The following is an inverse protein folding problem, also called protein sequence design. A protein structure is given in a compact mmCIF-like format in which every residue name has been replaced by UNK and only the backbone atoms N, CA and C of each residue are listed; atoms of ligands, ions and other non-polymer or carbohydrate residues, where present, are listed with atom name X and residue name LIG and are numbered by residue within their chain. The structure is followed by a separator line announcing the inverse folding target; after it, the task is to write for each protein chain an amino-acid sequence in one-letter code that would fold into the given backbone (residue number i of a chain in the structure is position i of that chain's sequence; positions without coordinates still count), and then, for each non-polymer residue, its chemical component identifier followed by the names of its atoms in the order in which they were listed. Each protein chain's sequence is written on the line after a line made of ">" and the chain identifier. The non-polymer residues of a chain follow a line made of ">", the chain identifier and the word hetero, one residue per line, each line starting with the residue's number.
data_IF_782770336251
#
_entry.id   IF_782770336251
#
_cell.length_a   1.000
_cell.length_b   1.000
_cell.length_c   1.000
_cell.angle_alpha   90.00
_cell.angle_beta   90.00
_cell.angle_gamma   90.00
#
_symmetry.space_group_name_H-M   'P 1'
#
loop_
_entity.id
_entity.type
_entity.pdbx_description
1 polymer ?
#
# COMPACT_ATOMS: atom_id res chain seq x y z
N UNK A 1 -10.45 5.16 -5.43
CA UNK A 1 -11.68 4.97 -4.66
C UNK A 1 -11.42 3.40 -5.00
N UNK A 2 -11.34 2.69 -3.86
CA UNK A 2 -11.56 1.16 -3.93
C UNK A 2 -11.91 0.96 -2.22
N UNK A 3 -13.46 0.40 -2.55
CA UNK A 3 -14.16 0.31 -1.86
C UNK A 3 -14.20 1.39 -0.06
N UNK A 4 -13.57 0.45 0.67
CA UNK A 4 -13.43 1.52 1.55
C UNK A 4 -11.96 2.30 1.98
N UNK A 5 -11.58 2.38 1.09
CA UNK A 5 -9.75 2.70 0.97
C UNK A 5 -10.06 3.91 0.09
N UNK A 6 -9.50 5.19 0.95
CA UNK A 6 -9.39 6.22 0.21
C UNK A 6 -8.58 7.07 0.47
N UNK A 7 -7.67 7.53 -0.69
CA UNK A 7 -6.39 8.75 -0.48
C UNK A 7 -6.80 9.76 -0.54
N UNK A 8 -6.55 10.87 -0.22
CA UNK A 8 -6.23 12.14 -0.50
C UNK A 8 -4.92 12.80 -0.32
N UNK A 9 -4.87 13.26 -1.25
CA UNK A 9 -3.65 14.27 -1.97
C UNK A 9 -3.79 15.68 -2.56
N UNK A 10 -2.74 16.40 -1.49
CA UNK A 10 -2.80 17.93 -1.96
C UNK A 10 -1.46 17.98 -1.74
N UNK A 11 -1.05 19.37 -2.46
CA UNK A 11 0.10 19.88 -2.70
C UNK A 11 0.62 20.96 -0.93
N UNK A 12 -0.95 21.50 -0.35
CA UNK A 12 -0.30 21.99 0.60
C UNK A 12 -1.35 21.49 1.82
N UNK A 13 -0.28 21.37 3.18
CA UNK A 13 -0.66 20.64 3.99
C UNK A 13 -2.18 21.62 4.92
N UNK A 14 -2.27 22.88 4.55
CA UNK A 14 -3.35 23.48 4.98
C UNK A 14 -4.77 22.89 4.21
N UNK A 15 -4.42 23.43 2.84
CA UNK A 15 -5.80 22.50 1.91
C UNK A 15 -6.23 21.02 2.41
N UNK A 16 -4.81 20.28 2.67
CA UNK A 16 -5.36 19.02 3.16
C UNK A 16 -6.00 18.31 4.36
N UNK A 17 -5.45 19.51 5.09
CA UNK A 17 -6.11 19.73 6.56
C UNK A 17 -7.53 19.83 6.33
N UNK A 18 -8.17 21.09 5.58
CA UNK A 18 -9.38 21.47 5.37
C UNK A 18 -10.76 20.37 4.75
N UNK A 19 -9.63 19.76 3.81
CA UNK A 19 -10.18 18.44 2.86
C UNK A 19 -10.66 17.18 3.66
N UNK A 20 -9.62 16.71 4.49
CA UNK A 20 -9.70 15.83 5.36
C UNK A 20 -11.01 16.09 6.29
N UNK A 21 -11.16 17.31 7.09
CA UNK A 21 -12.73 17.75 7.53
C UNK A 21 -13.80 18.01 6.70
N UNK A 22 -13.91 18.58 5.66
CA UNK A 22 -14.81 18.44 5.37
C UNK A 22 -15.28 16.92 4.75
N UNK A 23 -14.30 16.12 4.58
CA UNK A 23 -14.61 14.55 3.59
C UNK A 23 -14.97 13.94 5.55
N UNK A 24 -14.69 14.35 6.75
CA UNK A 24 -15.28 14.05 7.91
C UNK A 24 -16.48 14.35 7.99
N UNK A 25 -16.84 15.19 7.75
CA UNK A 25 -18.29 15.54 8.37
C UNK A 25 -19.00 15.11 7.15
N UNK A 26 -18.69 14.96 5.56
CA UNK A 26 -19.42 14.11 4.47
C UNK A 26 -20.34 12.76 4.97
N UNK A 27 -19.09 12.16 5.71
CA UNK A 27 -19.36 11.05 6.13
C UNK A 27 -19.95 10.40 7.11
N UNK A 28 -20.09 11.82 8.42
CA UNK A 28 -20.80 11.28 9.38
C UNK A 28 -22.73 11.91 9.00
N UNK A 29 -22.31 12.60 8.03
CA UNK A 29 -23.68 12.68 7.18
C UNK A 29 -24.53 11.13 6.55
N UNK A 30 -23.37 10.58 6.15
CA UNK A 30 -23.63 9.65 5.53
C UNK A 30 -23.94 8.33 6.54
N UNK A 31 -23.58 8.35 7.81
CA UNK A 31 -23.52 7.97 8.87
C UNK A 31 -22.18 6.63 8.65
N UNK A 32 -20.93 7.30 8.06
CA UNK A 32 -19.74 6.97 7.73
C UNK A 32 -19.00 7.08 8.95
N UNK A 33 -17.99 6.65 9.61
CA UNK A 33 -17.06 6.95 10.41
C UNK A 33 -15.51 6.67 10.23
N UNK A 34 -14.73 7.97 9.69
CA UNK A 34 -13.55 7.66 9.58
C UNK A 34 -12.60 6.56 10.72
N UNK A 35 -12.06 5.67 10.25
CA UNK A 35 -11.22 5.45 11.13
C UNK A 35 -9.74 5.59 11.41
N UNK A 36 -9.78 6.83 12.35
CA UNK A 36 -8.71 7.24 12.86
C UNK A 36 -7.29 6.62 12.96
N UNK A 37 -7.47 5.58 13.55
CA UNK A 37 -6.27 4.63 13.60
C UNK A 37 -5.80 3.87 13.10
N UNK A 38 -6.25 3.72 11.79
CA UNK A 38 -6.15 2.93 10.41
C UNK A 38 -5.67 4.00 9.19
N UNK A 39 -5.73 5.68 10.03
CA UNK A 39 -5.41 6.68 8.80
C UNK A 39 -4.11 7.01 8.84
N UNK A 40 -3.06 7.15 8.07
CA UNK A 40 -1.63 7.22 7.86
C UNK A 40 -1.50 8.64 6.55
N UNK A 41 -0.52 9.86 7.71
CA UNK A 41 -0.54 10.46 6.99
C UNK A 41 1.17 10.00 6.33
N UNK A 42 1.00 11.01 4.93
CA UNK A 42 2.60 11.16 4.50
C UNK A 42 2.66 12.63 3.41
N UNK A 43 3.86 13.03 3.83
CA UNK A 43 4.25 13.96 3.61
C UNK A 43 5.40 13.96 2.14
N UNK A 44 5.12 13.94 0.45
CA UNK A 44 6.46 13.53 -0.06
C UNK A 44 7.07 14.39 -0.32
N UNK A 45 8.35 14.95 -0.52
CA UNK A 45 9.51 15.43 -1.12
C UNK A 45 9.31 16.75 0.19
N UNK A 46 8.68 16.68 1.19
CA UNK A 46 8.75 17.63 2.51
C UNK A 46 9.61 17.52 3.24
N UNK A 47 10.09 18.20 4.31
CA UNK A 47 10.75 18.64 5.44
C UNK A 47 9.72 18.74 6.56
N UNK A 48 8.53 18.60 6.32
CA UNK A 48 7.50 18.82 6.93
C UNK A 48 7.15 17.41 7.97
N UNK A 49 7.79 17.52 8.95
CA UNK A 49 8.03 16.75 9.93
C UNK A 49 6.69 16.40 11.09
N UNK A 50 5.72 17.31 10.62
CA UNK A 50 4.89 17.59 11.39
C UNK A 50 3.51 16.49 11.20
N UNK A 51 2.96 16.30 12.68
CA UNK A 51 1.93 15.21 12.58
C UNK A 51 0.46 15.88 12.29
N UNK A 52 -0.93 14.97 11.51
CA UNK A 52 -1.95 15.69 11.27
C UNK A 52 -2.94 15.53 11.91
N UNK A 53 -3.35 16.70 12.35
CA UNK A 53 -5.24 16.66 13.67
C UNK A 53 -5.86 16.64 12.86
N UNK A 54 -6.56 15.10 12.94
CA UNK A 54 -8.06 15.49 12.23
C UNK A 54 -9.33 15.49 13.95
N UNK A 55 -9.83 16.22 14.38
CA UNK A 55 -10.36 16.31 15.36
C UNK A 55 -9.30 16.68 16.45
N UNK A 56 -9.62 15.67 17.57
CA UNK A 56 -8.70 15.04 18.58
C UNK A 56 -7.73 14.45 18.55
N UNK A 57 -8.08 13.63 17.51
CA UNK A 57 -6.77 12.80 17.28
C UNK A 57 -5.71 13.37 16.05
N UNK A 58 -3.96 12.68 16.43
CA UNK A 58 -3.33 12.98 15.72
C UNK A 58 -2.53 12.03 15.21
N UNK A 59 -2.62 12.12 13.79
CA UNK A 59 -2.28 10.80 12.74
C UNK A 59 -0.90 11.63 12.25
N UNK A 60 0.05 10.45 13.33
CA UNK A 60 1.79 10.76 12.88
C UNK A 60 1.82 10.43 11.24
N UNK A 61 2.83 11.34 11.05
CA UNK A 61 3.91 11.21 9.59
C UNK A 61 3.93 9.96 9.65
N UNK A 62 4.10 9.30 8.30
CA UNK A 62 4.59 7.47 7.77
C UNK A 62 5.74 8.20 6.89
N UNK A 63 6.65 7.78 6.36
CA UNK A 63 7.51 7.55 5.14
C UNK A 63 7.40 6.39 4.48
N UNK A 64 6.52 5.45 4.49
CA UNK A 64 5.73 4.52 3.98
C UNK A 64 4.54 4.37 4.13
N UNK A 65 3.77 4.58 2.73
CA UNK A 65 2.13 4.35 2.78
C UNK A 65 2.04 3.22 2.13
N UNK A 66 1.35 2.39 2.81
CA UNK A 66 0.81 1.11 1.96
C UNK A 66 -0.53 1.41 1.47
N UNK A 67 -0.69 1.11 0.19
CA UNK A 67 -1.63 1.45 -0.59
C UNK A 67 -2.14 0.21 -1.64
N UNK A 68 -3.43 -0.37 -1.28
CA UNK A 68 -3.83 -1.83 -2.44
C UNK A 68 -2.42 -3.23 -2.39
N UNK A 69 -1.61 -2.87 -1.66
CA UNK A 69 -0.35 -3.74 -1.82
C UNK A 69 1.04 -3.19 -1.99
N UNK A 70 0.87 -2.03 -2.70
CA UNK A 70 1.53 -1.22 -3.25
C UNK A 70 2.74 -0.30 -2.17
N UNK A 71 3.85 -0.24 -1.66
CA UNK A 71 5.08 0.59 -1.04
C UNK A 71 4.80 2.00 -1.73
N UNK A 72 4.23 3.34 -1.44
CA UNK A 72 4.59 3.84 -1.60
C UNK A 72 5.76 4.93 -0.94
N UNK A 73 7.05 5.39 -1.22
CA UNK A 73 7.29 5.97 -0.69
C UNK A 73 7.78 7.27 -0.39
N UNK A 74 7.95 8.35 0.84
CA UNK A 74 7.77 9.83 0.93
C UNK A 74 8.41 10.51 0.34
N UNK A 75 9.80 10.04 -0.49
CA UNK A 75 11.00 10.74 -1.27
C UNK A 75 10.42 10.58 -2.76
N UNK A 76 9.55 9.65 -2.51
CA UNK A 76 8.73 9.08 -4.54
C UNK A 76 10.06 7.74 -5.00
N UNK A 77 10.52 6.94 -4.55
CA UNK A 77 11.26 6.30 -4.80
C UNK A 77 10.78 4.91 -4.72
N UNK A 78 10.82 4.08 -5.72
CA UNK A 78 9.90 2.68 -5.86
C UNK A 78 10.72 1.27 -5.63
N UNK A 79 12.32 1.50 -4.91
CA UNK A 79 12.53 0.64 -4.37
C UNK A 79 12.12 -0.02 -3.22
N UNK A 80 11.68 0.15 -2.62
CA UNK A 80 11.00 0.15 -1.30
C UNK A 80 9.75 -1.18 -1.77
N UNK A 81 9.29 -0.66 -2.69
CA UNK A 81 8.10 -1.44 -3.36
C UNK A 81 8.14 -2.53 -4.14
N UNK A 82 9.65 -2.38 -5.24
CA UNK A 82 10.18 -3.53 -5.85
C UNK A 82 10.27 -4.98 -5.08
N UNK A 83 11.25 -4.21 -3.61
CA UNK A 83 12.12 -5.18 -2.64
C UNK A 83 10.95 -5.68 -2.17
N UNK A 84 9.38 -4.82 -1.57
CA UNK A 84 8.56 -6.10 -1.04
C UNK A 84 7.87 -6.48 -2.08
N UNK A 85 7.77 -6.49 -3.54
CA UNK A 85 7.67 -7.59 -4.48
C UNK A 85 8.15 -8.89 -4.92
N UNK A 86 9.50 -8.60 -4.72
CA UNK A 86 10.72 -9.67 -4.75
C UNK A 86 10.64 -10.36 -3.36
N UNK A 87 10.32 -10.20 -2.65
CA UNK A 87 10.55 -10.70 -1.13
C UNK A 87 9.02 -11.46 -1.34
N UNK A 88 7.46 -11.17 -1.54
CA UNK A 88 6.56 -11.67 -1.73
C UNK A 88 6.58 -12.92 -2.88
N UNK A 89 7.50 -12.72 -4.01
CA UNK A 89 7.50 -13.72 -5.01
C UNK A 89 8.63 -14.75 -4.56
N UNK A 90 9.40 -14.36 -3.80
CA UNK A 90 10.44 -15.29 -3.24
C UNK A 90 9.94 -16.23 -1.85
N UNK A 91 8.93 -15.62 -1.01
CA UNK A 91 8.03 -16.52 -0.42
C UNK A 91 7.56 -17.48 -1.24
N UNK A 92 6.49 -17.25 -2.55
CA UNK A 92 5.94 -17.50 -3.06
C UNK A 92 6.70 -19.22 -4.16
N UNK A 93 7.85 -18.52 -4.05
CA UNK A 93 8.77 -19.41 -5.05
C UNK A 93 8.94 -20.77 -3.72
N UNK A 94 9.20 -20.13 -2.61
CA UNK A 94 9.45 -21.39 -1.68
C UNK A 94 8.55 -22.28 -1.48
N UNK A 95 6.79 -21.53 -1.19
CA UNK A 95 5.46 -22.55 -1.06
C UNK A 95 5.74 -23.32 -1.93
N UNK A 96 6.04 -23.49 -3.36
CA UNK A 96 5.95 -24.33 -4.47
C UNK A 96 7.33 -25.04 -4.76
N UNK A 97 8.68 -24.99 -3.82
CA UNK A 97 9.87 -25.31 -4.32
C UNK A 97 9.38 -27.03 -4.78
N UNK A 98 8.77 -27.87 -4.01
CA UNK A 98 8.25 -28.72 -4.40
C UNK A 98 8.22 -29.37 -5.97
N UNK A 99 7.27 -28.13 -6.94
CA UNK A 99 7.07 -28.56 -8.12
C UNK A 99 8.16 -28.22 -8.91
N UNK A 100 8.52 -27.02 -8.40
CA UNK A 100 9.50 -26.11 -9.00
C UNK A 100 10.92 -26.23 -9.18
N UNK A 101 11.48 -27.36 -8.38
CA UNK A 101 12.55 -27.55 -8.13
C UNK A 101 12.67 -29.25 -8.53
N UNK A 102 11.92 -30.00 -8.55
CA UNK A 102 11.59 -31.08 -8.64
C UNK A 102 11.97 -31.75 -10.21
N UNK A 103 13.23 -32.66 -10.71
CA UNK A 103 13.69 -32.78 -11.78
C UNK A 103 12.65 -33.80 -12.65
N UNK A 104 11.74 -34.52 -11.87
CA UNK A 104 10.48 -35.06 -12.11
C UNK A 104 9.19 -34.54 -13.45
N UNK A 105 9.26 -32.82 -12.58
CA UNK A 105 8.08 -32.31 -12.83
C UNK A 105 8.31 -31.88 -14.54
N UNK A 106 7.17 -32.05 -15.02
CA UNK A 106 7.50 -31.41 -16.66
C UNK A 106 7.56 -29.95 -16.59
N UNK A 107 8.33 -29.56 -17.19
CA UNK A 107 8.59 -28.32 -17.72
C UNK A 107 7.04 -27.25 -18.00
N UNK A 108 6.60 -27.98 -18.49
CA UNK A 108 4.88 -27.13 -19.15
C UNK A 108 4.25 -26.77 -17.85
N UNK A 109 4.29 -27.67 -16.56
CA UNK A 109 3.70 -27.47 -15.50
C UNK A 109 4.17 -26.66 -14.70
N UNK A 110 5.92 -26.36 -14.49
CA UNK A 110 6.46 -25.72 -13.76
C UNK A 110 6.02 -24.00 -14.36
N UNK A 111 6.27 -23.88 -15.52
CA UNK A 111 6.14 -23.15 -16.51
C UNK A 111 4.50 -22.49 -16.03
N UNK A 112 3.32 -22.98 -15.98
CA UNK A 112 2.00 -22.56 -15.27
C UNK A 112 2.36 -22.35 -14.04
N UNK A 113 2.46 -22.95 -13.29
CA UNK A 113 2.89 -22.54 -11.77
C UNK A 113 3.89 -21.19 -11.57
N UNK A 114 4.84 -21.01 -12.07
CA UNK A 114 5.17 -19.52 -12.71
C UNK A 114 4.66 -18.27 -12.69
N UNK A 115 3.90 -18.54 -14.11
CA UNK A 115 2.85 -17.87 -14.46
C UNK A 115 1.22 -17.51 -14.03
N UNK A 116 1.06 -18.50 -12.68
CA UNK A 116 -0.50 -18.05 -11.82
C UNK A 116 -0.07 -17.84 -10.66
N UNK A 117 1.26 -18.19 -10.13
CA UNK A 117 1.60 -17.90 -8.54
C UNK A 117 2.71 -16.46 -8.31
N UNK A 118 3.64 -16.93 -8.64
CA UNK A 118 4.79 -16.13 -9.15
C UNK A 118 5.00 -15.04 -9.20
N UNK A 119 4.68 -15.19 -10.38
CA UNK A 119 4.66 -13.65 -11.80
C UNK A 119 3.96 -12.78 -11.33
N UNK A 120 2.36 -13.24 -11.22
CA UNK A 120 1.41 -11.83 -10.35
C UNK A 120 1.59 -11.53 -9.50
N UNK A 121 2.31 -12.19 -7.98
CA UNK A 121 3.05 -11.45 -6.90
C UNK A 121 4.51 -10.54 -7.66
N UNK A 122 5.55 -10.92 -8.39
CA UNK A 122 6.27 -10.31 -8.63
C UNK A 122 5.98 -8.74 -9.45
N UNK A 123 5.01 -8.43 -10.13
CA UNK A 123 4.45 -7.62 -10.82
C UNK A 123 3.22 -6.58 -10.63
N UNK A 124 2.10 -7.18 -9.54
CA UNK A 124 0.85 -6.57 -9.50
C UNK A 124 0.18 -7.37 -8.50
N UNK A 125 0.50 -8.43 -8.05
CA UNK A 125 -0.11 -9.34 -6.78
C UNK A 125 0.65 -9.05 -5.47
N UNK A 126 -0.19 -8.72 -4.41
CA UNK A 126 0.44 -8.58 -3.06
C UNK A 126 -0.25 -10.13 -2.41
#
# INVERSE_FOLDING_TARGET
>A
MYVDDIALVDGDKGRLTRRVHAWREALENGRLKLNVAKTEYMACNSTDLMSLRIGDNTVERTDNFRYLGSVIDASGDIDRDIKAHISAAWAKWREVTCVICDPKMPVKLKGQVYKTIIRPVLTYGS
#
